data_IF_939873398074
#
_entry.id   IF_939873398074
#
_cell.length_a   1.000
_cell.length_b   1.000
_cell.length_c   1.000
_cell.angle_alpha   90.00
_cell.angle_beta   90.00
_cell.angle_gamma   90.00
#
_symmetry.space_group_name_H-M   'P 1'
#
loop_
_entity.id
_entity.type
_entity.pdbx_description
1 polymer ?
#
# COMPACT_ATOMS: atom_id res chain seq x y z
N UNK A 1 10.87 28.92 -4.96
CA UNK A 1 10.93 28.61 -3.39
C UNK A 1 10.32 27.39 -2.87
N UNK A 2 11.57 26.63 -2.41
CA UNK A 2 11.65 25.19 -2.20
C UNK A 2 11.13 25.30 -1.01
N UNK A 3 9.63 25.01 -0.71
CA UNK A 3 9.35 24.42 0.56
C UNK A 3 10.00 23.20 1.01
N UNK A 4 10.94 23.68 2.87
CA UNK A 4 11.38 22.16 3.01
C UNK A 4 10.79 21.64 3.48
N UNK A 5 10.62 20.43 3.01
CA UNK A 5 9.60 19.18 3.35
C UNK A 5 10.00 18.68 4.46
N UNK A 6 8.89 18.80 5.63
CA UNK A 6 9.05 18.69 6.60
C UNK A 6 9.23 16.94 6.92
N UNK A 7 10.90 16.74 7.35
CA UNK A 7 10.72 15.57 7.90
C UNK A 7 10.59 15.20 9.25
N UNK A 8 9.85 14.29 9.74
CA UNK A 8 9.67 13.75 10.84
C UNK A 8 10.16 12.45 11.27
N UNK A 9 11.19 12.73 11.72
CA UNK A 9 12.13 12.14 13.01
C UNK A 9 11.19 10.79 14.16
N UNK A 10 11.27 9.68 13.89
CA UNK A 10 10.72 9.00 14.57
C UNK A 10 12.06 7.71 15.51
N UNK A 11 12.29 8.22 16.77
CA UNK A 11 13.21 7.17 17.14
C UNK A 11 12.65 5.85 17.71
N UNK A 12 13.00 4.35 16.70
CA UNK A 12 12.56 3.09 17.33
C UNK A 12 13.74 3.22 18.93
N UNK A 13 12.85 2.28 19.49
CA UNK A 13 12.97 1.61 20.63
C UNK A 13 14.86 1.09 20.55
N UNK A 14 15.66 0.37 19.53
CA UNK A 14 16.30 0.45 18.66
C UNK A 14 17.28 1.26 18.44
N UNK A 15 17.06 2.50 18.93
CA UNK A 15 17.87 4.10 18.51
C UNK A 15 18.55 4.44 16.93
N UNK A 16 17.37 3.49 16.13
CA UNK A 16 17.36 4.05 15.25
C UNK A 16 16.40 5.12 14.73
N UNK A 17 16.70 6.46 13.67
CA UNK A 17 15.75 7.41 13.67
C UNK A 17 15.24 7.26 12.22
N UNK A 18 14.33 6.73 12.25
CA UNK A 18 13.21 6.68 10.75
C UNK A 18 13.10 8.24 10.37
N UNK A 19 12.56 8.66 8.86
CA UNK A 19 12.81 9.73 8.55
C UNK A 19 11.87 9.67 7.68
N UNK A 20 10.75 10.42 8.08
CA UNK A 20 9.28 10.22 7.16
C UNK A 20 9.08 11.38 6.19
N UNK A 21 9.10 11.62 5.35
CA UNK A 21 8.87 12.94 4.15
C UNK A 21 7.30 12.75 4.14
N UNK A 22 6.64 14.00 4.02
CA UNK A 22 5.37 13.92 3.65
C UNK A 22 5.25 14.12 1.94
N UNK A 23 4.56 13.38 1.82
CA UNK A 23 4.14 13.26 0.07
C UNK A 23 3.41 14.70 -0.04
N UNK A 24 3.68 15.25 -1.67
CA UNK A 24 3.42 16.30 -1.53
C UNK A 24 1.80 16.71 -1.85
N UNK A 25 0.92 15.20 -2.50
CA UNK A 25 -0.05 14.70 -2.73
C UNK A 25 -0.57 14.08 -1.44
N UNK A 26 -1.44 14.91 -0.70
CA UNK A 26 -2.06 14.33 0.55
C UNK A 26 -1.34 14.26 1.81
N UNK A 27 -0.55 14.50 1.77
CA UNK A 27 0.36 14.89 3.04
C UNK A 27 0.78 13.48 3.86
N UNK A 28 0.58 12.38 3.01
CA UNK A 28 0.97 11.38 4.15
C UNK A 28 2.53 10.78 4.23
N UNK A 29 2.41 10.26 5.01
CA UNK A 29 4.42 10.02 5.60
C UNK A 29 4.73 8.85 4.34
N UNK A 30 6.07 8.89 4.25
CA UNK A 30 6.62 8.05 3.03
C UNK A 30 8.08 7.87 3.70
N UNK A 31 8.69 7.01 3.93
CA UNK A 31 9.96 6.28 4.05
C UNK A 31 10.96 6.98 3.23
N UNK A 32 11.94 7.03 3.49
CA UNK A 32 12.77 7.49 2.50
C UNK A 32 13.37 6.54 1.60
N UNK A 33 13.42 5.35 2.11
CA UNK A 33 13.46 4.21 0.99
C UNK A 33 12.29 3.65 0.50
N UNK A 34 11.04 4.48 0.23
CA UNK A 34 10.20 3.78 -0.55
C UNK A 34 9.74 5.12 -1.98
N UNK A 35 9.32 4.01 -2.66
CA UNK A 35 9.16 5.23 -3.98
C UNK A 35 7.55 5.49 -4.17
N UNK A 36 7.43 6.55 -3.65
CA UNK A 36 5.99 6.94 -4.65
C UNK A 36 6.28 7.92 -5.76
N UNK A 37 5.58 7.63 -6.74
CA UNK A 37 5.16 8.26 -8.02
C UNK A 37 4.71 10.03 -7.88
N UNK A 38 5.07 10.97 -8.14
CA UNK A 38 4.78 12.11 -7.98
C UNK A 38 3.25 12.44 -8.49
N UNK A 39 2.53 11.89 -9.07
CA UNK A 39 1.31 11.76 -9.45
C UNK A 39 0.36 10.92 -8.88
N UNK A 40 0.86 10.08 -7.73
CA UNK A 40 -0.20 9.55 -6.39
C UNK A 40 -0.62 10.41 -5.65
N UNK A 41 -1.35 9.85 -4.74
CA UNK A 41 -1.75 10.83 -3.65
C UNK A 41 -1.82 9.65 -2.36
N UNK A 42 -1.23 10.46 -1.58
CA UNK A 42 -0.97 9.32 -0.21
C UNK A 42 -1.38 10.28 0.66
N UNK A 43 -2.75 10.19 1.03
CA UNK A 43 -3.73 10.94 2.48
C UNK A 43 -2.96 11.01 3.42
N UNK A 44 -3.37 12.16 3.82
CA UNK A 44 -2.57 12.42 5.44
C UNK A 44 -2.91 11.06 6.48
N UNK A 45 -2.26 11.00 6.97
CA UNK A 45 -2.12 9.65 8.32
C UNK A 45 -1.87 8.41 7.56
N UNK A 46 -1.71 8.30 6.25
CA UNK A 46 -1.71 7.20 5.71
C UNK A 46 0.31 6.94 5.86
N UNK A 47 0.58 5.53 6.02
CA UNK A 47 1.60 5.12 5.83
C UNK A 47 2.19 4.32 4.61
N UNK A 48 3.58 4.80 4.12
CA UNK A 48 4.28 4.22 3.13
C UNK A 48 5.51 3.80 3.29
N UNK A 49 5.54 2.31 3.54
CA UNK A 49 7.03 2.01 4.40
C UNK A 49 8.07 1.79 3.47
N UNK A 50 9.63 1.63 4.16
CA UNK A 50 10.58 1.10 3.36
C UNK A 50 10.59 0.33 2.47
N UNK A 51 10.56 -0.11 0.70
CA UNK A 51 11.25 -0.91 -0.41
C UNK A 51 9.30 -0.93 -1.13
N UNK A 52 8.52 -0.14 -0.32
CA UNK A 52 7.24 0.41 -1.12
C UNK A 52 7.40 1.18 -2.16
N UNK A 53 6.92 0.34 -3.30
CA UNK A 53 6.25 1.33 -4.36
C UNK A 53 4.65 1.80 -4.64
N UNK A 54 4.79 2.67 -5.19
CA UNK A 54 3.09 3.20 -5.64
C UNK A 54 3.15 3.79 -6.56
N UNK A 55 2.38 3.49 -7.77
CA UNK A 55 2.53 3.72 -9.11
C UNK A 55 1.79 4.89 -9.86
N UNK A 56 1.58 5.73 -10.54
CA UNK A 56 1.22 6.93 -11.25
C UNK A 56 -0.16 6.73 -10.88
N UNK A 57 -0.83 7.91 -10.36
CA UNK A 57 -2.40 8.22 -10.56
C UNK A 57 -3.09 7.06 -9.34
N UNK A 58 -2.38 6.88 -8.40
CA UNK A 58 -2.63 5.54 -7.91
C UNK A 58 -3.28 6.91 -6.42
N UNK A 59 -4.26 5.84 -5.40
CA UNK A 59 -4.58 7.35 -4.28
C UNK A 59 -4.28 5.56 -3.21
N UNK A 60 -3.77 6.66 -2.14
CA UNK A 60 -3.91 5.66 -0.77
C UNK A 60 -4.38 6.29 0.12
N UNK A 61 -5.74 5.94 0.50
CA UNK A 61 -6.84 6.40 1.32
C UNK A 61 -6.36 6.57 2.80
N UNK A 62 -6.84 7.40 3.77
CA UNK A 62 -6.11 8.07 5.24
C UNK A 62 -6.28 6.62 5.81
N UNK A 63 -5.09 7.24 6.62
CA UNK A 63 -5.22 6.14 7.51
C UNK A 63 -4.39 4.43 7.19
N UNK A 64 -4.74 4.58 6.07
CA UNK A 64 -3.63 3.39 5.22
C UNK A 64 -2.28 2.63 5.45
N UNK A 65 -2.17 1.90 5.76
CA UNK A 65 -0.49 1.11 5.84
C UNK A 65 -0.20 0.57 4.46
N UNK A 66 0.82 1.26 3.75
CA UNK A 66 1.15 0.04 3.29
C UNK A 66 2.17 -0.49 3.62
N UNK A 67 2.85 -1.50 3.63
CA UNK A 67 3.75 -2.19 4.42
C UNK A 67 4.97 -2.56 3.07
N UNK A 68 6.33 -2.63 4.10
CA UNK A 68 7.32 -2.85 3.62
C UNK A 68 7.12 -3.64 2.21
N UNK A 69 7.99 -3.43 1.05
CA UNK A 69 8.15 -4.45 0.12
C UNK A 69 7.01 -4.00 -0.80
N UNK A 70 5.81 -3.38 -0.39
CA UNK A 70 4.66 -3.71 -1.14
C UNK A 70 4.77 -3.18 -2.53
N UNK A 71 3.82 -3.53 -3.26
CA UNK A 71 4.09 -2.70 -5.05
C UNK A 71 2.75 -2.53 -5.41
N UNK A 72 2.20 -1.40 -4.99
CA UNK A 72 0.90 -0.65 -5.90
C UNK A 72 1.44 -0.32 -7.30
N UNK A 73 0.65 -1.09 -8.13
CA UNK A 73 0.56 -0.76 -9.52
C UNK A 73 -0.46 0.98 -9.84
N UNK A 74 0.01 0.90 -11.32
CA UNK A 74 -0.78 2.74 -11.55
C UNK A 74 -2.24 2.25 -11.34
N UNK A 75 -2.82 3.43 -11.34
CA UNK A 75 -4.13 3.80 -11.06
C UNK A 75 -5.53 2.87 -10.37
N UNK A 76 -4.29 2.70 -9.39
CA UNK A 76 -5.30 1.79 -8.19
C UNK A 76 -5.74 2.51 -6.84
N UNK A 77 -6.94 1.98 -6.36
CA UNK A 77 -7.37 2.96 -5.39
C UNK A 77 -7.66 2.09 -4.59
N UNK A 78 -6.75 2.11 -3.24
CA UNK A 78 -6.73 2.03 -1.77
C UNK A 78 -7.43 2.38 -1.25
N UNK A 79 -8.31 2.03 -0.53
CA UNK A 79 -9.33 3.01 0.35
C UNK A 79 -8.78 3.37 1.42
N UNK A 80 -9.68 4.12 2.54
CA UNK A 80 -9.06 4.44 3.98
C UNK A 80 -9.12 3.26 4.72
N UNK A 81 -7.99 3.80 5.74
CA UNK A 81 -7.60 2.12 6.92
C UNK A 81 -7.51 1.04 6.29
N UNK A 82 -6.78 1.14 5.30
CA UNK A 82 -6.64 -0.40 4.86
C UNK A 82 -4.78 -0.67 5.09
N UNK A 83 -4.89 -2.08 5.40
CA UNK A 83 -3.77 -2.63 5.96
C UNK A 83 -3.12 -3.61 4.42
N UNK A 84 -2.28 -2.98 3.98
CA UNK A 84 -1.21 -3.97 2.58
C UNK A 84 -0.41 -4.70 3.40
N UNK A 85 -0.37 -5.93 4.16
CA UNK A 85 0.72 -6.90 4.53
C UNK A 85 1.96 -6.85 3.43
N UNK A 86 3.26 -7.30 4.27
CA UNK A 86 4.55 -6.88 3.68
C UNK A 86 4.31 -7.98 2.54
N UNK A 87 4.79 -7.58 1.14
CA UNK A 87 5.27 -7.73 -0.23
C UNK A 87 4.49 -8.73 -0.88
N UNK A 88 3.29 -7.61 -0.36
CA UNK A 88 2.16 -7.88 -1.48
C UNK A 88 1.90 -7.20 -2.86
N UNK A 89 1.86 -7.87 -3.47
CA UNK A 89 1.48 -7.00 -4.89
C UNK A 89 -0.11 -6.57 -5.26
N UNK A 90 -0.14 -5.38 -5.81
CA UNK A 90 -1.41 -4.68 -5.93
C UNK A 90 -2.10 -4.42 -7.56
N UNK A 91 -2.35 -5.02 -8.74
CA UNK A 91 -2.00 -4.64 -10.25
C UNK A 91 -2.90 -3.71 -10.25
N UNK A 92 -2.20 -3.22 -11.58
CA UNK A 92 -2.48 -1.69 -12.36
C UNK A 92 -4.18 -1.77 -12.26
N UNK A 93 -5.40 -0.47 -12.06
CA UNK A 93 -6.36 -0.53 -11.80
C UNK A 93 -7.37 -1.57 -10.58
N UNK A 94 -6.64 -1.92 -10.19
CA UNK A 94 -7.45 -3.08 -9.11
C UNK A 94 -7.73 -1.48 -7.99
N UNK A 95 -8.32 -2.33 -6.84
CA UNK A 95 -9.07 -1.87 -5.46
C UNK A 95 -9.27 -2.34 -4.74
N UNK A 96 -8.95 -1.46 -3.49
CA UNK A 96 -8.84 -2.00 -2.43
C UNK A 96 -9.80 -1.33 -1.38
N UNK A 97 -10.65 -2.07 -0.92
CA UNK A 97 -12.25 -1.55 -0.60
C UNK A 97 -11.49 -0.87 0.84
N UNK A 98 -12.14 -0.12 1.56
CA UNK A 98 -12.01 0.73 2.99
C UNK A 98 -11.58 -0.66 4.14
N UNK A 99 -10.87 -0.45 5.00
CA UNK A 99 -11.06 -1.12 5.98
C UNK A 99 -10.55 -2.26 6.27
N UNK A 100 -10.34 -2.68 4.88
CA UNK A 100 -9.57 -4.19 4.33
C UNK A 100 -8.53 -4.71 5.16
N UNK A 101 -8.30 -6.02 5.60
CA UNK A 101 -7.34 -6.21 5.52
C UNK A 101 -6.53 -7.09 4.75
N UNK A 102 -5.59 -7.14 3.77
CA UNK A 102 -4.98 -7.70 3.27
C UNK A 102 -3.53 -8.72 3.64
N UNK A 103 -3.39 -9.81 3.89
CA UNK A 103 -2.16 -10.31 4.36
C UNK A 103 -1.00 -10.59 4.04
N UNK A 104 -0.30 -11.67 4.07
CA UNK A 104 1.28 -10.97 3.22
C UNK A 104 1.65 -11.47 2.30
N UNK A 105 1.92 -11.30 1.13
CA UNK A 105 2.50 -11.48 0.36
C UNK A 105 1.31 -11.65 -0.65
N UNK A 106 -0.14 -11.47 -0.67
CA UNK A 106 -1.30 -11.49 -1.39
C UNK A 106 -0.56 -11.10 -2.67
N UNK A 107 -1.50 -11.19 -3.78
CA UNK A 107 -1.60 -11.08 -5.12
C UNK A 107 -2.93 -10.44 -5.27
N UNK A 108 -3.00 -9.45 -5.60
CA UNK A 108 -4.75 -8.53 -6.27
C UNK A 108 -4.14 -8.30 -7.92
N UNK A 109 -5.09 -9.07 -8.46
CA UNK A 109 -4.75 -8.95 -10.01
C UNK A 109 -5.12 -7.88 -10.59
N UNK A 110 -4.34 -7.56 -11.30
CA UNK A 110 -4.91 -5.84 -12.31
C UNK A 110 -6.13 -5.72 -12.85
N UNK A 111 -7.16 -5.20 -11.87
CA UNK A 111 -8.22 -4.49 -12.17
C UNK A 111 -9.51 -5.25 -11.44
N UNK A 112 -9.00 -6.26 -10.20
CA UNK A 112 -9.78 -6.58 -9.28
C UNK A 112 -9.94 -5.89 -8.24
N UNK A 113 -10.81 -6.70 -7.45
CA UNK A 113 -11.55 -5.65 -6.28
C UNK A 113 -11.43 -6.81 -4.92
N UNK A 114 -10.75 -5.87 -4.01
CA UNK A 114 -11.31 -6.82 -2.61
C UNK A 114 -12.04 -5.69 -1.96
N UNK A 115 -13.16 -6.03 -1.78
CA UNK A 115 -14.28 -5.45 -0.66
C UNK A 115 -13.53 -4.72 0.58
N UNK A 116 -14.89 -3.69 1.17
CA UNK A 116 -14.55 -3.13 1.92
C UNK A 116 -14.70 -4.07 3.09
N UNK A 117 -13.94 -3.72 4.38
CA UNK A 117 -13.85 -4.38 5.57
C UNK A 117 -13.42 -6.54 5.27
N UNK A 118 -13.00 -6.57 4.19
CA UNK A 118 -12.54 -7.94 3.95
C UNK A 118 -11.31 -8.11 4.37
N UNK A 119 -10.91 -9.44 4.81
CA UNK A 119 -9.62 -9.85 5.31
C UNK A 119 -9.75 -11.14 4.41
N UNK A 120 -8.55 -10.60 3.66
CA UNK A 120 -8.07 -11.45 2.59
C UNK A 120 -6.82 -12.02 3.32
N UNK A 121 -6.49 -13.91 3.71
CA UNK A 121 -5.64 -14.27 4.06
C UNK A 121 -4.06 -14.06 3.14
N UNK A 122 -3.09 -14.34 4.11
CA UNK A 122 -1.74 -14.47 3.67
C UNK A 122 -1.58 -15.06 2.14
N UNK A 123 -0.74 -14.77 1.53
CA UNK A 123 -0.55 -15.92 0.29
C UNK A 123 -2.04 -16.01 -0.06
N UNK A 124 -2.74 -15.07 -0.68
CA UNK A 124 -3.87 -15.44 -1.40
C UNK A 124 -3.48 -14.60 -2.44
N UNK A 125 -4.29 -15.17 -3.60
CA UNK A 125 -4.55 -14.73 -5.32
C UNK A 125 -6.44 -14.50 -5.47
N UNK A 126 -6.49 -12.90 -5.55
CA UNK A 126 -7.66 -11.71 -6.03
C UNK A 126 -7.52 -11.77 -7.01
N UNK A 127 -8.48 -12.70 -7.89
CA UNK A 127 -8.57 -12.49 -8.93
C UNK A 127 -9.85 -11.55 -9.47
N UNK A 128 -9.40 -10.92 -10.79
CA UNK A 128 -10.70 -10.08 -11.48
C UNK A 128 -11.57 -11.00 -11.90
N UNK A 129 -12.84 -10.58 -11.37
CA UNK A 129 -13.94 -11.56 -11.58
C UNK A 129 -15.08 -11.93 -9.97
N UNK A 130 -16.39 -12.10 -10.01
CA UNK A 130 -17.08 -12.22 -9.49
C UNK A 130 -16.68 -13.09 -7.95
N UNK A 131 -16.37 -12.62 -7.02
CA UNK A 131 -16.24 -13.23 -5.83
C UNK A 131 -15.64 -14.20 -5.13
N UNK A 132 -14.67 -13.92 -4.22
CA UNK A 132 -14.19 -14.26 -3.24
C UNK A 132 -12.54 -14.64 -3.90
N UNK A 133 -11.35 -14.54 -2.53
CA UNK A 133 -10.17 -14.44 -2.74
C UNK A 133 -9.81 -16.13 -2.97
N UNK A 134 -9.14 -16.92 -3.54
CA UNK A 134 -8.54 -18.39 -3.15
C UNK A 134 -7.47 -18.45 -2.71
N UNK A 135 -7.05 -19.24 -2.15
CA UNK A 135 -5.31 -19.33 -1.44
C UNK A 135 -4.47 -19.63 -2.30
N UNK A 136 -3.62 -19.22 -2.48
CA UNK A 136 -2.21 -19.65 -3.38
C UNK A 136 -2.17 -21.23 -3.65
N UNK A 137 -2.47 -21.82 -4.61
CA UNK A 137 -1.68 -23.83 -4.57
C UNK A 137 -0.36 -23.77 -5.02
N UNK A 138 0.20 -24.58 -3.61
CA UNK A 138 1.60 -24.94 -4.06
C UNK A 138 0.97 -25.81 -5.35
N UNK A 139 2.48 -25.46 -6.37
CA UNK A 139 2.62 -25.88 -7.34
C UNK A 139 3.98 -26.99 -6.68
N UNK A 140 3.68 -28.22 -6.07
CA UNK A 140 4.70 -29.16 -5.92
C UNK A 140 4.79 -28.94 -7.64
N UNK A 141 6.57 -29.24 -6.98
CA UNK A 141 7.42 -29.33 -8.26
C UNK A 141 8.06 -30.69 -7.76
#
# INVERSE_FOLDING_TARGET
MRTKRARFELETDDGRVLRYARHDNGGGLVSPDAHVHEDASVAAGAYVEAGAHVGPRSRVGAGSWVDRDVRVGADVTVGTSVHLGPGTSVGAGARVGSRAKVGDGVVVEAGAYVPPDEVVPDRTVVRRGRGAAQPLRSVAA
#
